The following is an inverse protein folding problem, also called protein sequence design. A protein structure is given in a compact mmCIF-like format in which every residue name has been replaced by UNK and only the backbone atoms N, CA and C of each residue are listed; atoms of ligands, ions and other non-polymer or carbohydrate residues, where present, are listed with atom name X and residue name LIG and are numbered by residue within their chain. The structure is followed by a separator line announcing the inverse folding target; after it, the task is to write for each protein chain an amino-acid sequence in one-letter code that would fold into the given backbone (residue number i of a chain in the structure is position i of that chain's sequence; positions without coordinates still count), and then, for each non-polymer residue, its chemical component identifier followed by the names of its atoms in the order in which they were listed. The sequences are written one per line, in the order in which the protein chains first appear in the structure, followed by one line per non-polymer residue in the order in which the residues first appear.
data_IF_347285351916
#
_entry.id   IF_347285351916
#
_cell.length_a   1.000
_cell.length_b   1.000
_cell.length_c   1.000
_cell.angle_alpha   90.00
_cell.angle_beta   90.00
_cell.angle_gamma   90.00
#
_symmetry.space_group_name_H-M   'P 1'
#
loop_
_entity.id
_entity.type
_entity.pdbx_description
1 polymer ?
#
# COMPACT_ATOMS: atom_id res chain seq x y z
N UNK A 1 6.88 -22.43 24.24
CA UNK A 1 6.91 -22.10 22.98
C UNK A 1 6.21 -21.15 23.16
N UNK A 2 6.19 -19.30 22.22
CA UNK A 2 5.31 -18.75 22.34
C UNK A 2 4.58 -18.84 20.52
N UNK A 3 3.43 -18.89 20.78
CA UNK A 3 2.49 -19.17 19.92
C UNK A 3 1.81 -18.21 19.67
N UNK A 4 2.23 -17.11 18.79
CA UNK A 4 1.39 -16.08 17.74
C UNK A 4 0.84 -16.63 16.65
N UNK A 5 -0.46 -17.59 16.89
CA UNK A 5 -1.12 -17.62 15.32
C UNK A 5 -1.56 -16.47 14.37
N UNK A 6 -2.42 -15.58 15.32
CA UNK A 6 -2.71 -14.10 14.33
C UNK A 6 -2.06 -13.01 15.31
N UNK A 7 -0.74 -12.24 14.32
CA UNK A 7 -0.55 -10.70 14.96
C UNK A 7 -1.74 -9.61 13.84
N UNK A 8 -2.23 -8.57 14.89
CA UNK A 8 -2.96 -7.92 14.33
C UNK A 8 -2.12 -6.20 14.14
N UNK A 9 -1.75 -5.77 13.44
CA UNK A 9 -0.83 -4.79 12.97
C UNK A 9 -1.43 -3.07 12.94
N UNK A 10 -1.27 -2.03 12.86
CA UNK A 10 -1.43 -0.93 12.21
C UNK A 10 -0.19 -0.41 11.17
N UNK A 11 -0.66 0.91 10.85
CA UNK A 11 0.62 1.47 10.33
C UNK A 11 2.05 1.64 11.67
N UNK A 12 3.38 0.95 11.19
CA UNK A 12 4.77 0.98 12.04
C UNK A 12 5.47 1.30 11.15
N UNK A 13 6.27 2.06 11.80
CA UNK A 13 7.54 2.68 11.37
C UNK A 13 8.63 1.74 11.91
N UNK A 14 8.75 0.58 10.93
CA UNK A 14 9.53 -0.38 10.59
C UNK A 14 9.43 -1.32 12.20
N UNK A 15 8.28 -1.88 12.41
CA UNK A 15 8.01 -3.03 13.59
C UNK A 15 7.87 -4.09 12.62
N UNK A 16 9.26 -4.76 11.86
CA UNK A 16 9.39 -5.56 11.69
C UNK A 16 9.05 -7.78 12.31
N UNK A 17 7.95 -7.30 12.84
CA UNK A 17 7.31 -8.47 13.52
C UNK A 17 7.14 -9.90 12.58
N UNK A 18 7.47 -9.80 11.83
CA UNK A 18 7.73 -10.72 10.81
C UNK A 18 8.39 -11.91 10.96
N UNK A 19 9.76 -11.40 11.38
CA UNK A 19 10.95 -12.55 11.66
C UNK A 19 10.38 -13.12 13.17
N UNK A 20 9.90 -12.77 13.91
CA UNK A 20 9.33 -13.04 15.18
C UNK A 20 8.14 -14.11 15.19
N UNK A 21 7.60 -13.89 14.03
CA UNK A 21 6.00 -15.13 13.98
C UNK A 21 6.50 -16.44 13.73
N UNK A 22 5.76 -17.47 13.88
CA UNK A 22 6.30 -18.87 13.69
C UNK A 22 5.24 -19.13 12.30
N UNK A 23 6.13 -20.24 11.61
CA UNK A 23 5.14 -20.49 10.07
C UNK A 23 4.44 -20.54 10.27
N UNK A 24 3.08 -20.36 9.40
CA UNK A 24 1.60 -20.75 9.15
C UNK A 24 0.82 -19.85 10.18
N UNK A 25 1.81 -18.59 11.16
CA UNK A 25 0.99 -17.35 11.39
C UNK A 25 0.39 -16.39 10.37
N UNK A 26 -0.77 -15.89 10.51
CA UNK A 26 -1.42 -14.67 9.85
C UNK A 26 -1.55 -13.09 10.26
N UNK A 27 -1.09 -12.73 9.36
CA UNK A 27 -0.69 -11.48 10.08
C UNK A 27 -1.68 -10.50 9.38
N UNK A 28 -2.81 -9.16 9.75
CA UNK A 28 -3.64 -8.69 9.59
C UNK A 28 -3.52 -7.19 10.05
N UNK A 29 -2.69 -6.59 8.49
CA UNK A 29 -2.52 -5.34 8.59
C UNK A 29 -3.66 -4.32 8.70
N UNK A 30 -4.08 -3.15 9.19
CA UNK A 30 -5.12 -2.53 9.78
C UNK A 30 -4.69 -1.27 8.65
N UNK A 31 -3.54 -0.95 8.46
CA UNK A 31 -3.18 0.17 7.78
C UNK A 31 -2.94 1.64 8.98
N UNK A 32 -2.89 2.79 8.48
CA UNK A 32 -2.73 3.86 8.73
C UNK A 32 -3.63 4.69 7.79
N UNK A 33 -3.92 6.17 8.24
CA UNK A 33 -4.52 7.31 7.80
C UNK A 33 -3.51 8.44 7.46
N UNK A 34 -2.93 8.91 6.18
CA UNK A 34 -2.34 9.70 5.98
C UNK A 34 -2.56 11.30 5.54
N UNK A 35 -2.76 12.05 5.84
CA UNK A 35 -3.65 13.44 5.13
C UNK A 35 -3.42 13.53 4.05
N UNK A 36 -4.11 14.06 3.10
CA UNK A 36 -4.09 14.77 1.56
C UNK A 36 -3.69 16.04 1.35
N UNK A 37 -3.65 16.62 2.58
CA UNK A 37 -2.44 17.56 2.41
C UNK A 37 -2.07 17.90 3.55
N UNK A 38 -1.10 18.75 4.25
CA UNK A 38 -0.85 19.15 5.46
C UNK A 38 -1.79 19.92 5.87
N UNK A 39 -2.56 20.86 5.01
CA UNK A 39 -3.65 22.12 5.10
C UNK A 39 -5.00 21.26 5.11
N UNK A 40 -5.56 19.65 4.84
CA UNK A 40 -5.90 19.21 4.80
C UNK A 40 -6.46 17.94 5.23
N UNK A 41 -6.78 17.90 6.54
CA UNK A 41 -6.82 16.35 7.76
C UNK A 41 -7.81 16.19 7.47
N UNK A 42 -9.27 16.38 6.26
CA UNK A 42 -10.26 15.49 6.26
C UNK A 42 -10.42 14.70 5.46
N UNK A 43 -9.23 14.70 4.28
CA UNK A 43 -9.36 13.68 3.38
C UNK A 43 -8.27 13.12 3.54
N UNK A 44 -7.85 11.58 4.05
CA UNK A 44 -6.72 10.78 4.27
C UNK A 44 -7.09 9.65 3.16
N UNK A 45 -5.57 8.63 3.19
CA UNK A 45 -5.54 7.79 2.55
C UNK A 45 -4.97 6.54 3.29
N UNK A 46 -5.48 5.02 2.85
CA UNK A 46 -4.73 4.56 3.71
C UNK A 46 -3.44 4.15 3.22
N UNK A 47 -2.73 3.37 4.73
CA UNK A 47 -1.35 3.34 3.89
C UNK A 47 -1.08 2.04 5.27
N UNK A 48 -0.35 0.94 4.00
CA UNK A 48 0.07 -0.62 4.61
C UNK A 48 1.00 -0.32 5.23
N UNK A 49 2.02 0.47 4.39
CA UNK A 49 3.69 0.32 4.58
C UNK A 49 4.23 -0.73 4.69
N UNK A 50 4.47 -1.73 6.15
CA UNK A 50 4.96 -2.85 5.78
C UNK A 50 4.55 -4.03 5.02
N UNK A 51 3.64 -3.99 4.23
CA UNK A 51 2.95 -5.05 3.68
C UNK A 51 3.94 -5.71 2.68
N UNK A 52 5.46 -5.24 2.23
CA UNK A 52 6.49 -6.03 1.87
C UNK A 52 6.87 -6.46 2.53
N UNK A 53 6.67 -6.24 4.06
CA UNK A 53 7.52 -7.62 4.87
C UNK A 53 6.84 -8.75 4.76
N UNK A 54 5.65 -8.63 4.58
CA UNK A 54 4.61 -10.00 4.68
C UNK A 54 4.66 -10.25 3.27
N UNK A 55 5.03 -9.89 2.18
CA UNK A 55 5.14 -10.15 0.76
C UNK A 55 7.04 -10.80 0.88
N UNK A 56 7.86 -10.64 1.48
CA UNK A 56 9.03 -11.49 1.75
C UNK A 56 8.62 -12.98 2.84
N UNK A 57 7.95 -12.51 3.62
CA UNK A 57 7.84 -13.56 4.75
C UNK A 57 6.93 -14.80 4.12
N UNK A 58 7.52 -15.87 3.35
CA UNK A 58 6.64 -16.65 2.64
C UNK A 58 5.95 -17.72 3.53
N UNK A 59 6.51 -17.87 4.43
CA UNK A 59 5.85 -18.15 5.44
C UNK A 59 4.89 -17.85 6.57
N UNK A 60 4.30 -16.89 6.13
CA UNK A 60 3.02 -15.96 6.64
C UNK A 60 2.04 -16.24 5.32
N UNK A 61 0.32 -15.32 6.06
CA UNK A 61 -0.13 -15.05 5.26
C UNK A 61 -0.42 -13.87 5.72
N UNK A 62 -0.88 -12.46 4.63
CA UNK A 62 -1.19 -11.48 5.34
C UNK A 62 -2.19 -11.11 4.65
N UNK A 63 -3.14 -10.81 5.41
CA UNK A 63 -4.99 -10.03 5.11
C UNK A 63 -4.54 -8.10 5.42
N UNK A 64 -5.47 -7.71 4.97
CA UNK A 64 -5.58 -6.70 4.96
C UNK A 64 -7.58 -5.79 5.30
N UNK A 65 -6.68 -4.47 5.97
CA UNK A 65 -8.14 -4.25 5.88
C UNK A 65 -8.92 -3.69 4.44
N UNK A 66 -9.77 -3.54 4.34
CA UNK A 66 -10.60 -3.10 2.87
C UNK A 66 -10.30 -1.47 2.86
N UNK A 67 -9.11 -0.96 1.97
CA UNK A 67 -8.40 -0.09 1.67
C UNK A 67 -9.53 1.49 1.63
N UNK A 68 -10.82 0.90 0.41
CA UNK A 68 -11.40 2.46 1.06
C UNK A 68 -12.24 2.79 1.95
N UNK A 69 -12.55 1.39 2.84
CA UNK A 69 -13.63 1.42 4.64
C UNK A 69 -12.72 2.21 5.47
N UNK A 70 -11.28 1.80 5.19
CA UNK A 70 -9.83 2.47 6.62
C UNK A 70 -10.24 3.86 6.49
N UNK A 71 -10.40 4.83 5.43
CA UNK A 71 -10.46 6.27 5.91
C UNK A 71 -11.92 6.99 6.74
N UNK A 72 -12.87 6.10 6.88
CA UNK A 72 -13.99 5.82 7.09
C UNK A 72 -14.60 5.16 8.74
N UNK A 73 -13.18 5.10 9.04
CA UNK A 73 -12.63 4.22 10.60
C UNK A 73 -12.59 2.96 10.51
N UNK A 74 -12.50 2.52 12.07
CA UNK A 74 -11.93 1.09 11.52
C UNK A 74 -13.58 0.21 12.04
N UNK A 75 -13.90 -0.18 11.44
CA UNK A 75 -15.42 -1.07 11.61
C UNK A 75 -15.33 -2.18 12.23
N UNK A 76 -15.77 -2.42 13.12
CA UNK A 76 -16.07 -4.04 13.85
C UNK A 76 -15.89 -4.86 13.19
N UNK A 77 -17.47 -5.12 11.80
CA UNK A 77 -17.80 -6.06 11.68
C UNK A 77 -16.31 -6.77 10.63
N UNK A 78 -15.84 -5.19 9.64
CA UNK A 78 -14.95 -6.03 8.93
C UNK A 78 -13.73 -6.52 9.67
N UNK A 79 -12.88 -6.20 10.64
CA UNK A 79 -12.01 -6.42 11.74
C UNK A 79 -12.67 -8.01 11.96
N UNK A 80 -13.49 -8.18 12.83
CA UNK A 80 -13.94 -9.76 12.80
C UNK A 80 -14.06 -10.31 11.65
N UNK A 81 -13.93 -10.01 10.87
CA UNK A 81 -14.18 -10.72 9.12
C UNK A 81 -13.05 -11.33 8.72
N UNK A 82 -11.76 -10.39 9.23
CA UNK A 82 -10.57 -10.81 9.07
C UNK A 82 -10.12 -11.47 9.57
N UNK A 83 -10.60 -11.26 11.43
CA UNK A 83 -10.07 -12.69 12.47
C UNK A 83 -10.70 -13.65 12.03
N UNK A 84 -12.14 -14.02 11.91
CA UNK A 84 -12.37 -15.14 11.46
C UNK A 84 -11.76 -15.91 9.83
N UNK A 85 -11.47 -14.72 8.65
CA UNK A 85 -10.66 -15.44 7.98
C UNK A 85 -9.60 -15.73 8.58
N UNK A 86 -8.95 -15.09 9.11
CA UNK A 86 -7.47 -15.45 9.95
C UNK A 86 -7.66 -17.11 10.50
N UNK A 87 -8.58 -17.20 11.34
CA UNK A 87 -8.48 -18.42 12.01
C UNK A 87 -8.94 -19.41 11.05
N UNK A 88 -9.97 -19.25 9.88
CA UNK A 88 -9.83 -20.38 8.81
C UNK A 88 -8.58 -20.77 8.13
N UNK A 89 -7.98 -19.69 7.66
CA UNK A 89 -6.56 -20.23 7.19
C UNK A 89 -5.67 -20.75 7.87
N UNK A 90 -5.82 -20.68 9.49
CA UNK A 90 -4.61 -21.61 10.62
C UNK A 90 -5.10 -23.04 10.58
N UNK A 91 -6.79 -23.12 11.29
CA UNK A 91 -7.05 -24.28 11.30
C UNK A 91 -7.11 -25.39 9.93
N UNK A 92 -7.26 -24.79 8.46
CA UNK A 92 -7.22 -25.54 7.31
C UNK A 92 -5.77 -25.67 7.02
N UNK A 93 -4.75 -24.51 7.60
CA UNK A 93 -3.37 -24.44 6.73
C UNK A 93 -3.80 -23.82 5.67
N UNK A 94 -2.68 -23.60 4.90
CA UNK A 94 -2.63 -22.52 3.73
C UNK A 94 -1.13 -22.84 2.85
N UNK A 95 -0.98 -23.30 1.87
CA UNK A 95 0.29 -23.41 1.03
C UNK A 95 1.54 -22.62 0.72
N UNK A 96 2.48 -23.15 1.36
CA UNK A 96 3.72 -22.36 2.24
C UNK A 96 4.84 -22.94 0.63
N UNK A 97 5.48 -22.23 0.22
CA UNK A 97 5.54 -20.80 0.36
C UNK A 97 4.28 -20.29 -0.40
N UNK A 98 3.75 -18.63 0.88
CA UNK A 98 2.79 -18.09 0.06
C UNK A 98 3.70 -17.17 -1.38
N UNK A 99 3.18 -17.61 -2.06
CA UNK A 99 3.31 -16.36 -3.55
C UNK A 99 3.39 -15.03 -2.70
N UNK A 100 4.99 -14.09 -3.14
CA UNK A 100 5.04 -12.51 -2.15
C UNK A 100 4.05 -11.91 -3.35
N UNK A 101 3.28 -11.92 -4.47
CA UNK A 101 2.41 -11.31 -4.89
C UNK A 101 0.56 -11.20 -4.34
N UNK A 102 0.32 -12.57 -3.72
CA UNK A 102 -0.83 -13.13 -2.86
C UNK A 102 -0.76 -12.51 -1.32
N UNK A 103 0.51 -12.29 -0.88
CA UNK A 103 0.35 -11.55 0.41
C UNK A 103 0.98 -9.51 0.20
N UNK A 104 0.45 -9.18 -0.92
CA UNK A 104 0.40 -7.74 -1.29
C UNK A 104 -1.14 -6.93 -0.70
N UNK A 105 -0.92 -6.02 -0.08
CA UNK A 105 -2.62 -5.09 -0.30
C UNK A 105 -2.60 -4.80 -1.75
N UNK A 106 -4.00 -4.28 -1.61
CA UNK A 106 -4.40 -4.09 -3.21
C UNK A 106 -3.23 -2.97 -4.21
N UNK A 107 -2.79 -2.09 -3.01
CA UNK A 107 -2.17 -0.92 -3.27
C UNK A 107 -0.80 -1.61 -4.32
N UNK A 108 0.03 -2.46 -3.01
CA UNK A 108 0.87 -3.21 -3.32
C UNK A 108 1.39 -4.29 -5.16
N UNK A 109 0.04 -4.85 -5.06
CA UNK A 109 -0.53 -5.72 -5.99
C UNK A 109 -0.81 -4.69 -7.74
N UNK A 110 -1.11 -3.61 -7.41
CA UNK A 110 -1.32 -2.50 -8.66
C UNK A 110 0.06 -2.06 -8.36
N UNK A 111 1.16 -1.57 -7.87
CA UNK A 111 2.49 -0.85 -7.65
C UNK A 111 2.99 -2.47 -8.55
N UNK A 112 3.26 -3.46 -8.37
CA UNK A 112 3.65 -4.41 -8.77
C UNK A 112 3.46 -4.73 -10.49
N UNK A 113 1.83 -4.61 -10.34
CA UNK A 113 1.67 -4.38 -12.00
C UNK A 113 1.96 -3.28 -12.86
N UNK A 114 2.05 -2.12 -12.15
CA UNK A 114 2.83 -0.89 -12.55
C UNK A 114 3.96 -1.02 -12.94
N UNK A 115 5.01 -1.10 -12.22
CA UNK A 115 6.67 -1.24 -12.65
C UNK A 115 6.74 -2.45 -13.79
N UNK A 116 6.03 -3.39 -13.39
CA UNK A 116 5.78 -4.32 -14.67
C UNK A 116 5.13 -3.44 -16.26
N UNK A 117 4.84 -2.67 -16.38
CA UNK A 117 4.01 -1.91 -17.03
C UNK A 117 4.50 -0.90 -17.81
N UNK A 118 5.43 -0.14 -16.46
CA UNK A 118 5.89 1.34 -16.99
C UNK A 118 7.57 1.03 -16.35
N UNK A 119 8.53 0.21 -17.14
CA UNK A 119 10.14 -0.15 -16.35
C UNK A 119 10.45 1.46 -16.05
N UNK A 120 10.40 2.13 -17.31
CA UNK A 120 11.20 3.36 -16.73
C UNK A 120 10.50 4.02 -15.10
N UNK A 121 9.31 4.19 -14.75
CA UNK A 121 9.01 4.28 -13.89
C UNK A 121 9.74 3.09 -12.59
N UNK A 122 9.83 1.82 -12.60
CA UNK A 122 10.32 1.06 -11.77
C UNK A 122 11.37 1.27 -11.59
N UNK A 123 12.52 1.51 -12.57
CA UNK A 123 13.77 1.92 -12.62
C UNK A 123 13.68 3.55 -11.54
N UNK A 124 13.11 3.87 -11.91
CA UNK A 124 12.89 5.41 -11.16
C UNK A 124 12.71 5.22 -9.41
N UNK A 125 12.03 4.21 -9.47
CA UNK A 125 11.85 4.14 -7.82
C UNK A 125 12.73 2.94 -7.19
N UNK A 126 13.14 2.31 -7.49
CA UNK A 126 13.93 0.70 -7.46
C UNK A 126 15.47 1.10 -7.13
N UNK A 127 16.10 1.92 -8.58
CA UNK A 127 17.12 2.12 -8.94
C UNK A 127 17.62 3.13 -8.12
N UNK A 128 18.93 3.26 -7.27
CA UNK A 128 19.75 4.03 -6.90
C UNK A 128 20.54 4.95 -7.89
N UNK A 129 19.88 5.43 -8.78
CA UNK A 129 21.05 5.78 -10.34
C UNK A 129 21.35 7.32 -9.90
N UNK A 130 22.65 7.92 -10.44
CA UNK A 130 23.09 9.31 -10.56
C UNK A 130 22.08 9.93 -11.03
N UNK A 131 22.02 11.05 -10.32
CA UNK A 131 20.64 11.66 -11.62
C UNK A 131 19.43 11.66 -10.96
N UNK A 132 19.41 10.72 -10.64
CA UNK A 132 17.65 10.23 -10.42
C UNK A 132 17.53 11.23 -8.43
N UNK A 133 16.63 12.04 -8.62
CA UNK A 133 16.24 12.58 -7.61
C UNK A 133 15.67 11.44 -6.30
N UNK A 134 16.47 11.91 -5.08
CA UNK A 134 16.14 11.12 -3.91
C UNK A 134 14.76 11.32 -3.18
N UNK A 135 13.93 12.28 -4.52
CA UNK A 135 12.17 12.28 -3.79
C UNK A 135 11.60 11.33 -4.57
N UNK A 136 12.44 11.02 -5.36
CA UNK A 136 11.17 10.18 -6.08
C UNK A 136 11.79 8.37 -6.27
N UNK A 137 12.64 8.08 -5.54
CA UNK A 137 12.68 6.18 -4.78
C UNK A 137 13.03 6.64 -3.08
N UNK A 138 12.66 7.69 -2.43
CA UNK A 138 12.33 8.08 -0.94
C UNK A 138 11.02 8.09 -0.82
N UNK A 139 9.96 7.28 -1.17
CA UNK A 139 9.09 7.56 -1.40
C UNK A 139 8.01 6.21 -0.74
N UNK A 140 6.99 5.56 0.04
CA UNK A 140 6.01 4.80 0.00
C UNK A 140 5.30 4.62 -1.13
N UNK A 141 4.48 3.42 -1.54
CA UNK A 141 4.48 3.28 -2.53
C UNK A 141 3.11 3.51 -2.74
N UNK A 142 2.52 4.03 -1.52
CA UNK A 142 0.72 4.45 -1.48
C UNK A 142 1.27 5.75 -1.34
N UNK A 143 2.14 6.64 -1.36
CA UNK A 143 2.24 8.15 -1.82
C UNK A 143 2.33 8.19 -3.85
N UNK A 144 2.40 7.14 -4.68
CA UNK A 144 2.62 7.35 -5.65
C UNK A 144 1.30 6.85 -6.31
N UNK A 145 0.63 5.76 -5.56
CA UNK A 145 -0.71 5.45 -5.83
C UNK A 145 -2.08 6.36 -5.86
N UNK A 146 -1.56 7.40 -4.36
CA UNK A 146 -2.71 8.20 -4.41
C UNK A 146 -1.98 9.53 -4.95
N UNK A 147 -1.20 9.72 -5.99
CA UNK A 147 -0.64 10.88 -6.12
C UNK A 147 -0.18 11.90 -5.07
N UNK A 148 0.64 11.60 -4.21
CA UNK A 148 1.24 12.07 -3.45
C UNK A 148 2.47 13.05 -3.48
N UNK A 149 3.01 14.12 -2.45
CA UNK A 149 4.13 14.43 -2.71
C UNK A 149 4.86 14.88 -3.80
N UNK A 150 5.77 14.44 -4.20
CA UNK A 150 6.77 14.50 -5.56
C UNK A 150 5.73 14.32 -6.73
N UNK A 151 4.50 12.96 -6.01
CA UNK A 151 3.86 12.46 -7.35
C UNK A 151 2.47 13.48 -7.59
N UNK A 152 2.49 14.40 -7.01
CA UNK A 152 1.30 15.20 -7.17
C UNK A 152 1.59 15.95 -8.58
N UNK A 153 0.38 16.01 -9.17
CA UNK A 153 0.26 17.31 -10.25
C UNK A 153 0.43 19.28 -9.85
N UNK A 154 1.21 19.77 -9.95
CA UNK A 154 0.84 21.14 -9.43
C UNK A 154 0.88 21.93 -11.21
N UNK A 155 -0.05 22.98 -10.53
CA UNK A 155 0.18 24.23 -12.25
C UNK A 155 0.85 24.91 -11.73
N UNK A 156 1.71 24.93 -12.94
CA UNK A 156 3.10 26.33 -12.86
C UNK A 156 2.55 27.40 -13.02
N UNK A 157 3.34 28.35 -12.83
CA UNK A 157 2.80 29.76 -13.45
C UNK A 157 2.70 30.06 -14.34
N UNK A 158 2.86 29.10 -15.10
CA UNK A 158 2.47 29.41 -16.89
C UNK A 158 0.96 28.78 -17.01
N UNK A 159 0.35 27.87 -16.51
CA UNK A 159 -0.84 26.96 -16.24
C UNK A 159 -0.60 25.59 -16.89
N UNK A 160 0.67 24.94 -16.76
CA UNK A 160 1.21 23.72 -17.27
C UNK A 160 1.01 22.78 -15.95
N UNK A 161 0.64 21.81 -16.02
CA UNK A 161 0.94 20.52 -15.26
C UNK A 161 1.93 20.11 -14.81
N UNK A 162 2.74 19.81 -13.67
CA UNK A 162 3.84 19.24 -13.79
C UNK A 162 3.80 18.32 -12.63
N UNK A 163 4.91 17.29 -12.24
CA UNK A 163 5.21 16.80 -11.09
C UNK A 163 6.12 16.64 -11.07
N UNK A 164 7.06 16.70 -9.61
CA UNK A 164 8.61 16.78 -9.66
C UNK A 164 9.00 14.96 -10.27
N UNK A 165 8.14 13.96 -10.14
CA UNK A 165 8.53 12.58 -10.50
C UNK A 165 8.04 12.44 -11.57
N UNK A 166 8.19 12.06 -12.77
CA UNK A 166 7.26 11.47 -14.11
C UNK A 166 7.27 10.05 -14.13
N UNK A 167 5.55 9.67 -14.16
CA UNK A 167 5.33 8.35 -14.29
C UNK A 167 3.85 8.53 -15.51
N UNK A 168 3.24 7.63 -15.53
CA UNK A 168 2.58 7.09 -16.58
C UNK A 168 1.32 7.30 -15.74
N UNK A 169 0.70 8.57 -15.84
CA UNK A 169 -0.61 8.52 -14.80
C UNK A 169 -1.78 8.50 -15.55
N UNK A 170 -1.95 8.15 -16.36
CA UNK A 170 -3.24 7.33 -17.64
C UNK A 170 -3.13 5.95 -16.91
N UNK A 171 -2.32 4.85 -17.25
CA UNK A 171 -1.79 4.04 -16.91
C UNK A 171 -1.92 3.63 -15.27
N UNK A 172 -1.61 4.24 -14.45
CA UNK A 172 -1.89 4.30 -12.85
C UNK A 172 -3.39 4.21 -12.36
N UNK A 173 -3.77 5.31 -13.25
CA UNK A 173 -5.50 5.85 -13.05
C UNK A 173 -6.66 3.95 -13.69
N UNK A 174 -5.81 3.46 -14.33
CA UNK A 174 -6.43 2.12 -15.15
C UNK A 174 -6.23 1.40 -14.27
N UNK A 175 -5.02 1.04 -13.71
CA UNK A 175 -5.09 0.08 -12.57
C UNK A 175 -5.59 0.47 -11.27
N UNK A 176 -5.93 1.89 -11.14
CA UNK A 176 -6.58 1.89 -9.89
C UNK A 176 -7.91 1.48 -9.58
N UNK A 177 -8.73 1.44 -11.01
CA UNK A 177 -9.92 1.43 -11.14
C UNK A 177 -9.88 -0.03 -11.48
N UNK A 178 -9.05 -0.81 -11.98
CA UNK A 178 -8.57 -2.69 -11.80
C UNK A 178 -8.70 -2.62 -10.52
N UNK A 179 -8.02 -2.53 -9.56
CA UNK A 179 -7.59 -2.76 -7.96
C UNK A 179 -8.79 -2.13 -7.10
N UNK A 180 -9.68 -1.23 -7.25
CA UNK A 180 -10.68 -1.17 -6.56
C UNK A 180 -10.16 0.12 -5.81
N UNK A 181 -9.50 1.08 -6.12
CA UNK A 181 -8.78 1.57 -4.77
C UNK A 181 -9.84 3.16 -5.64
N UNK A 182 -10.40 3.96 -4.55
CA UNK A 182 -10.64 4.72 -4.73
C UNK A 182 -10.15 6.42 -4.52
N UNK A 183 -9.44 7.18 -5.77
CA UNK A 183 -8.94 8.46 -5.00
C UNK A 183 -10.19 9.31 -4.75
N UNK A 184 -9.86 9.86 -4.08
CA UNK A 184 -10.50 11.18 -3.54
C UNK A 184 -10.29 12.49 -4.23
N UNK A 185 -10.51 12.93 -5.80
CA UNK A 185 -9.78 14.06 -6.28
C UNK A 185 -10.90 14.97 -5.53
N UNK A 186 -10.04 16.37 -5.08
CA UNK A 186 -11.07 17.23 -5.22
C UNK A 186 -11.04 18.06 -6.39
N UNK A 187 -12.64 17.63 -7.31
CA UNK A 187 -12.42 18.59 -7.80
C UNK A 187 -11.99 20.00 -8.15
N UNK A 188 -10.62 20.92 -8.09
CA UNK A 188 -10.84 22.21 -8.23
C UNK A 188 -11.78 22.43 -9.26
N UNK A 189 -12.86 23.00 -7.98
CA UNK A 189 -14.21 24.05 -8.50
C UNK A 189 -12.76 24.98 -8.73
N UNK A 190 -13.16 25.64 -10.21
CA UNK A 190 -12.85 26.80 -10.85
C UNK A 190 -13.60 27.89 -10.14
#
# INVERSE_FOLDING_TARGET
MRTMDIQITGPGTGAMYQTFLPDGSVVINVGGLIPLAAEDQNITYTAFMEQYMASGATYLKALYYPINERPKGIKRQELVKLIRQAAKLIMNGFSMPVNPRDNLAPDGQLFVELCKKDKALCELITARAAGTSFLCYHSWVEELIHERGPWREVVDSDGKRKSHCPFNRTLMRELRDKYGIIHHEKSVSQ
#
